data_IF_778347198299
#
_entry.id   IF_778347198299
#
_cell.length_a   1.000
_cell.length_b   1.000
_cell.length_c   1.000
_cell.angle_alpha   90.00
_cell.angle_beta   90.00
_cell.angle_gamma   90.00
#
_symmetry.space_group_name_H-M   'P 1'
#
loop_
_entity.id
_entity.type
_entity.pdbx_description
1 polymer ?
#
# COMPACT_ATOMS: atom_id res chain seq x y z
N UNK A 1 -24.80 61.63 9.61
CA UNK A 1 -25.51 61.04 10.00
C UNK A 1 -26.84 60.20 9.79
N UNK A 2 -27.18 60.08 8.24
CA UNK A 2 -28.58 59.25 8.00
C UNK A 2 -28.21 58.56 6.56
N UNK A 3 -28.78 57.72 5.75
CA UNK A 3 -28.61 57.22 5.01
C UNK A 3 -27.21 56.52 4.62
N UNK A 4 -28.10 55.04 5.47
CA UNK A 4 -26.52 53.46 4.81
C UNK A 4 -27.60 52.62 5.18
N UNK A 5 -29.10 52.61 5.69
CA UNK A 5 -29.64 51.66 5.76
C UNK A 5 -30.51 50.73 4.58
N UNK A 6 -30.76 51.45 3.54
CA UNK A 6 -31.22 50.37 2.41
C UNK A 6 -30.42 50.72 1.20
N UNK A 7 -29.21 50.51 0.99
CA UNK A 7 -28.69 49.71 -0.21
C UNK A 7 -28.57 48.47 -0.42
N UNK A 8 -29.03 47.99 -1.41
CA UNK A 8 -28.77 46.20 -2.54
C UNK A 8 -27.07 46.01 -1.96
N UNK A 9 -27.36 44.56 -1.84
CA UNK A 9 -26.25 43.91 -1.33
C UNK A 9 -24.65 44.15 -2.13
N UNK A 10 -25.12 44.72 -3.40
CA UNK A 10 -24.44 44.34 -5.02
C UNK A 10 -23.65 45.82 -4.74
N UNK A 11 -24.19 46.95 -3.81
CA UNK A 11 -23.82 48.39 -4.07
C UNK A 11 -23.02 48.52 -3.55
N UNK A 12 -22.93 47.71 -1.97
CA UNK A 12 -21.96 48.04 -0.50
C UNK A 12 -20.78 46.93 -0.79
N UNK A 13 -20.81 46.28 -1.80
CA UNK A 13 -19.79 45.13 -2.18
C UNK A 13 -18.81 46.29 -3.30
N UNK A 14 -19.69 47.31 -4.07
CA UNK A 14 -18.68 48.38 -4.86
C UNK A 14 -17.91 49.34 -4.03
N UNK A 15 -18.67 49.28 -3.03
CA UNK A 15 -18.16 50.87 -2.10
C UNK A 15 -16.88 50.11 -1.72
N UNK A 16 -16.87 49.10 -0.48
CA UNK A 16 -16.06 48.70 -0.19
C UNK A 16 -15.06 47.85 -0.72
N UNK A 17 -15.28 47.90 -1.94
CA UNK A 17 -13.73 47.23 -2.80
C UNK A 17 -13.39 48.71 -3.43
N UNK A 18 -13.97 49.90 -3.08
CA UNK A 18 -12.84 51.43 -3.64
C UNK A 18 -12.48 51.58 -2.49
N UNK A 19 -12.54 51.10 -1.46
CA UNK A 19 -12.07 51.50 0.04
C UNK A 19 -10.89 50.67 0.04
N UNK A 20 -10.65 49.64 -0.27
CA UNK A 20 -9.43 48.76 0.39
C UNK A 20 -10.04 47.94 1.12
N UNK A 21 -10.81 47.75 2.00
CA UNK A 21 -11.62 46.58 2.82
C UNK A 21 -11.38 45.40 2.20
N UNK A 22 -10.32 44.57 2.74
CA UNK A 22 -10.76 43.17 2.34
C UNK A 22 -12.10 42.79 3.18
N UNK A 23 -12.70 42.03 3.11
CA UNK A 23 -14.28 41.59 3.61
C UNK A 23 -13.60 40.04 3.81
N UNK A 24 -13.11 39.39 4.88
CA UNK A 24 -13.08 38.67 5.22
C UNK A 24 -14.57 37.73 4.81
N UNK A 25 -13.96 36.81 3.79
CA UNK A 25 -15.47 35.52 3.88
C UNK A 25 -15.47 35.12 5.18
N UNK A 26 -16.79 35.65 5.25
CA UNK A 26 -17.04 34.45 6.81
C UNK A 26 -17.25 32.99 6.02
N UNK A 27 -16.86 32.45 6.77
CA UNK A 27 -16.76 30.91 6.29
C UNK A 27 -18.18 30.49 6.50
N UNK A 28 -19.06 29.86 5.54
CA UNK A 28 -20.02 29.29 5.47
C UNK A 28 -20.04 28.66 6.81
N UNK A 29 -20.99 28.74 8.38
CA UNK A 29 -21.35 27.86 8.93
C UNK A 29 -22.09 26.70 7.86
N UNK A 30 -21.23 25.27 8.55
CA UNK A 30 -21.36 24.23 8.23
C UNK A 30 -22.53 23.73 8.59
N UNK A 31 -23.89 24.47 7.71
CA UNK A 31 -25.57 24.39 8.23
C UNK A 31 -25.59 22.84 7.65
N UNK A 32 -26.06 22.07 8.93
CA UNK A 32 -26.43 20.75 9.32
C UNK A 32 -26.69 20.10 7.95
N UNK A 33 -25.60 18.97 7.31
CA UNK A 33 -27.18 17.69 6.83
C UNK A 33 -27.27 17.20 7.37
N UNK A 34 -29.03 17.36 7.44
CA UNK A 34 -29.69 16.57 8.06
C UNK A 34 -29.58 15.61 7.21
N UNK A 35 -28.52 14.62 7.49
CA UNK A 35 -28.24 13.62 6.56
C UNK A 35 -29.44 12.18 7.56
N UNK A 36 -29.93 11.99 6.27
CA UNK A 36 -30.47 10.68 6.47
C UNK A 36 -29.64 9.97 6.32
N UNK A 37 -29.15 9.09 7.64
CA UNK A 37 -28.12 8.01 8.19
C UNK A 37 -28.88 7.10 8.01
N UNK A 38 -28.53 6.73 6.55
CA UNK A 38 -29.21 5.18 6.01
C UNK A 38 -28.45 4.23 6.88
N UNK A 39 -29.79 3.63 7.53
CA UNK A 39 -29.02 2.13 8.39
C UNK A 39 -28.14 1.29 8.02
N UNK A 40 -26.92 1.46 8.65
CA UNK A 40 -25.88 0.76 8.53
C UNK A 40 -26.39 -0.51 7.85
N UNK A 41 -26.00 -0.82 6.27
CA UNK A 41 -25.97 -2.17 5.30
C UNK A 41 -25.98 -3.59 6.34
N UNK A 42 -27.05 -3.91 6.28
CA UNK A 42 -26.86 -5.49 6.97
C UNK A 42 -25.54 -6.28 6.50
N UNK A 43 -24.92 -6.35 7.58
CA UNK A 43 -24.32 -7.97 7.71
C UNK A 43 -24.43 -8.95 6.88
N UNK A 44 -23.10 -9.52 5.56
CA UNK A 44 -23.90 -10.62 5.31
C UNK A 44 -23.83 -12.01 6.25
N UNK A 45 -24.87 -12.56 6.00
CA UNK A 45 -24.24 -13.69 6.76
C UNK A 45 -23.28 -14.63 6.73
N UNK A 46 -22.26 -15.01 8.13
CA UNK A 46 -21.15 -15.52 7.33
C UNK A 46 -21.29 -17.02 6.76
N UNK A 47 -20.69 -17.35 5.39
CA UNK A 47 -21.25 -18.37 5.18
C UNK A 47 -19.76 -19.41 5.76
N UNK A 48 -19.77 -19.88 6.63
CA UNK A 48 -19.04 -20.98 7.26
C UNK A 48 -19.16 -21.87 6.36
N UNK A 49 -17.23 -22.83 6.21
CA UNK A 49 -17.42 -23.78 5.59
C UNK A 49 -17.71 -25.07 6.40
N UNK A 50 -18.22 -26.00 5.30
CA UNK A 50 -18.85 -27.08 6.53
C UNK A 50 -17.62 -27.75 7.52
N UNK A 51 -16.81 -27.61 7.84
CA UNK A 51 -15.88 -28.38 8.45
C UNK A 51 -15.50 -27.32 9.85
N UNK A 52 -16.08 -26.39 9.78
CA UNK A 52 -15.50 -25.60 10.96
C UNK A 52 -15.57 -25.41 12.14
N UNK A 53 -16.37 -26.70 12.49
CA UNK A 53 -16.61 -27.08 14.01
C UNK A 53 -16.07 -28.27 14.15
N UNK A 54 -15.90 -29.26 13.24
CA UNK A 54 -14.92 -30.61 13.54
C UNK A 54 -13.71 -30.57 13.86
N UNK A 55 -13.23 -31.52 14.96
CA UNK A 55 -12.24 -31.81 15.47
C UNK A 55 -11.16 -31.80 14.39
N UNK A 56 -9.80 -31.91 14.72
CA UNK A 56 -8.89 -32.18 13.52
C UNK A 56 -8.15 -33.48 14.01
N UNK A 57 -8.75 -34.90 13.11
CA UNK A 57 -8.52 -35.49 13.27
C UNK A 57 -6.47 -36.24 12.72
N UNK A 58 -6.00 -37.43 12.76
CA UNK A 58 -4.72 -37.64 12.76
C UNK A 58 -4.68 -37.33 11.43
N UNK A 59 -5.87 -38.07 10.30
CA UNK A 59 -5.85 -38.46 9.01
C UNK A 59 -5.70 -37.04 7.83
N UNK A 60 -6.57 -35.75 8.93
CA UNK A 60 -7.02 -34.37 8.46
C UNK A 60 -5.48 -34.19 8.36
N UNK A 61 -4.38 -34.34 9.49
CA UNK A 61 -3.42 -33.73 9.59
C UNK A 61 -2.11 -33.86 8.71
N UNK A 62 -1.94 -35.73 8.09
CA UNK A 62 -1.30 -36.48 6.91
C UNK A 62 -1.99 -35.50 6.06
N UNK A 63 -3.54 -35.40 5.23
CA UNK A 63 -3.64 -34.89 4.10
C UNK A 63 -3.40 -33.33 3.97
N UNK A 64 -3.23 -33.03 5.29
CA UNK A 64 -2.75 -31.09 5.17
C UNK A 64 -1.63 -30.62 5.35
N UNK A 65 -0.58 -31.93 5.69
CA UNK A 65 0.54 -31.85 5.88
C UNK A 65 0.97 -31.88 4.47
N UNK A 66 0.29 -32.66 3.02
CA UNK A 66 0.82 -32.92 2.28
C UNK A 66 0.57 -31.54 1.04
N UNK A 67 -1.16 -31.39 1.58
CA UNK A 67 -1.54 -30.34 0.40
C UNK A 67 -0.61 -29.06 0.83
N UNK A 68 -0.04 -28.42 2.02
CA UNK A 68 0.10 -27.35 2.87
C UNK A 68 1.65 -27.03 1.66
N UNK A 69 2.43 -28.55 1.57
CA UNK A 69 3.51 -27.96 0.65
C UNK A 69 3.58 -26.97 -0.47
N UNK A 70 2.23 -27.61 -1.16
CA UNK A 70 2.13 -26.92 -2.02
C UNK A 70 0.82 -25.93 -2.36
N UNK A 71 0.31 -25.71 -1.36
CA UNK A 71 -0.57 -24.77 -1.55
C UNK A 71 -0.99 -23.92 -0.72
N UNK A 72 -1.23 -22.72 -0.93
CA UNK A 72 -1.91 -21.57 0.10
C UNK A 72 -2.35 -22.14 1.18
N UNK A 73 -2.79 -21.62 2.38
CA UNK A 73 -3.63 -21.70 3.41
C UNK A 73 -5.00 -21.51 2.94
N UNK A 74 -5.56 -20.38 2.12
CA UNK A 74 -6.15 -20.07 1.52
C UNK A 74 -7.16 -21.54 0.81
N UNK A 75 -6.35 -22.09 -0.37
CA UNK A 75 -6.36 -23.27 -0.93
C UNK A 75 -6.89 -24.52 -0.14
N UNK A 76 -5.44 -24.39 0.98
CA UNK A 76 -6.05 -26.01 1.75
C UNK A 76 -7.35 -26.08 2.77
N UNK A 77 -7.67 -24.45 3.40
CA UNK A 77 -9.23 -24.49 3.69
C UNK A 77 -10.29 -24.92 2.95
N UNK A 78 -10.23 -24.18 1.48
CA UNK A 78 -11.26 -24.60 0.81
C UNK A 78 -11.50 -26.19 0.20
N UNK A 79 -10.31 -26.64 0.04
CA UNK A 79 -10.07 -28.38 -0.04
C UNK A 79 -11.06 -29.16 1.52
N UNK A 80 -10.36 -28.48 2.60
CA UNK A 80 -10.45 -29.44 3.90
C UNK A 80 -11.86 -28.89 4.38
N UNK A 81 -12.84 -28.02 3.30
CA UNK A 81 -14.06 -27.29 4.28
C UNK A 81 -13.36 -26.56 5.48
N UNK A 82 -12.58 -25.82 5.87
CA UNK A 82 -12.20 -25.09 6.84
C UNK A 82 -11.21 -23.79 6.71
N UNK A 83 -11.90 -22.83 7.85
CA UNK A 83 -11.75 -21.67 7.59
C UNK A 83 -9.96 -20.97 7.45
N UNK A 84 -9.47 -20.25 6.37
CA UNK A 84 -7.95 -20.14 6.52
C UNK A 84 -7.57 -19.72 8.13
N UNK A 85 -8.03 -19.54 8.78
CA UNK A 85 -7.84 -18.97 10.77
C UNK A 85 -7.44 -20.90 10.99
N UNK A 86 -8.09 -21.25 11.20
CA UNK A 86 -8.51 -22.78 11.52
C UNK A 86 -7.04 -23.33 10.46
N UNK A 87 -6.56 -23.80 9.43
CA UNK A 87 -5.39 -23.54 8.82
C UNK A 87 -4.42 -23.05 9.56
N UNK A 88 -4.27 -21.71 9.47
CA UNK A 88 -3.18 -21.49 9.93
C UNK A 88 -3.04 -21.32 11.40
N UNK A 89 -3.86 -22.14 12.26
CA UNK A 89 -3.59 -22.46 14.05
C UNK A 89 -2.82 -23.78 13.83
N UNK A 90 -3.75 -24.78 13.23
CA UNK A 90 -3.11 -26.03 13.15
C UNK A 90 -1.39 -26.29 12.56
N UNK A 91 -1.20 -25.31 11.48
CA UNK A 91 -0.18 -25.29 10.68
C UNK A 91 1.34 -25.22 11.73
N UNK A 92 0.69 -24.19 12.43
CA UNK A 92 1.28 -23.49 13.78
C UNK A 92 1.50 -25.11 14.82
N UNK A 93 0.27 -25.66 15.11
CA UNK A 93 1.07 -27.11 15.92
C UNK A 93 1.31 -27.87 15.59
N UNK A 94 1.31 -27.91 14.45
CA UNK A 94 2.16 -29.22 13.65
C UNK A 94 3.55 -28.89 13.33
N UNK A 95 4.28 -27.37 13.57
CA UNK A 95 5.36 -26.84 13.56
C UNK A 95 5.61 -26.62 11.61
N UNK A 96 4.60 -27.33 10.65
CA UNK A 96 4.33 -26.72 9.51
C UNK A 96 4.37 -24.84 9.22
N UNK A 97 5.21 -24.17 9.51
CA UNK A 97 6.06 -23.14 8.90
C UNK A 97 6.31 -22.78 7.67
N UNK A 98 4.94 -22.53 6.59
CA UNK A 98 5.65 -21.75 5.83
C UNK A 98 6.70 -21.01 6.25
N UNK A 99 7.96 -21.23 5.51
CA UNK A 99 9.31 -20.18 5.66
C UNK A 99 8.88 -18.86 5.19
N UNK A 100 8.52 -18.00 6.53
CA UNK A 100 8.03 -16.81 6.19
C UNK A 100 9.27 -15.85 6.25
N UNK A 101 10.56 -16.37 6.48
CA UNK A 101 11.70 -15.48 6.19
C UNK A 101 12.03 -16.10 5.25
N UNK A 102 13.00 -15.18 4.79
CA UNK A 102 13.67 -15.45 3.62
C UNK A 102 15.24 -16.38 4.00
N UNK A 103 15.64 -16.95 3.71
CA UNK A 103 16.82 -17.82 4.21
C UNK A 103 18.28 -16.63 4.10
N UNK A 104 19.40 -16.84 4.21
CA UNK A 104 20.35 -16.02 4.31
C UNK A 104 20.71 -15.56 2.94
N UNK A 105 20.65 -16.61 2.53
CA UNK A 105 21.05 -16.83 0.78
C UNK A 105 20.19 -16.28 -0.13
N UNK A 106 18.55 -16.31 -0.03
CA UNK A 106 17.73 -15.71 -0.32
C UNK A 106 18.01 -13.88 -0.46
N UNK A 107 18.15 -13.27 1.17
CA UNK A 107 18.29 -11.84 1.50
C UNK A 107 19.22 -11.18 1.04
N UNK A 108 20.79 -12.15 1.12
CA UNK A 108 21.93 -11.67 -0.21
C UNK A 108 21.46 -11.88 -1.88
N UNK A 109 20.29 -12.69 -2.13
CA UNK A 109 19.99 -12.36 -3.46
C UNK A 109 18.86 -11.44 -3.56
N UNK A 110 18.26 -11.28 -2.44
CA UNK A 110 17.34 -9.81 -2.71
C UNK A 110 18.24 -8.22 -2.72
N UNK A 111 18.98 -8.45 -2.08
CA UNK A 111 20.11 -6.93 -1.65
C UNK A 111 20.72 -7.21 -3.02
N UNK A 112 21.47 -7.62 -3.45
CA UNK A 112 22.38 -7.53 -4.72
C UNK A 112 21.03 -7.68 -5.75
N UNK A 113 19.97 -8.35 -6.23
CA UNK A 113 19.16 -8.21 -7.52
C UNK A 113 17.92 -7.30 -7.06
N UNK A 114 17.55 -7.21 -6.12
CA UNK A 114 16.31 -5.72 -5.76
C UNK A 114 16.05 -4.90 -6.68
N UNK A 115 17.19 -3.98 -6.81
CA UNK A 115 17.48 -3.07 -7.80
C UNK A 115 18.16 -3.29 -8.80
N UNK A 116 18.43 -4.21 -9.66
CA UNK A 116 18.67 -4.28 -10.84
C UNK A 116 17.42 -5.02 -11.73
N UNK A 117 17.22 -5.63 -10.93
CA UNK A 117 15.78 -6.71 -11.44
C UNK A 117 14.56 -6.04 -10.93
N UNK A 118 14.40 -5.51 -10.03
CA UNK A 118 13.18 -5.20 -9.76
C UNK A 118 12.19 -6.12 -8.48
N UNK A 119 11.39 -5.60 -7.56
CA UNK A 119 10.71 -6.46 -6.96
C UNK A 119 10.04 -7.95 -7.91
N UNK A 120 9.52 -7.87 -8.67
CA UNK A 120 8.74 -8.61 -9.40
C UNK A 120 9.36 -9.64 -9.91
N UNK A 121 10.26 -9.35 -10.50
CA UNK A 121 10.85 -10.43 -11.27
C UNK A 121 12.09 -10.82 -9.97
N UNK A 122 12.65 -10.10 -9.25
CA UNK A 122 13.62 -10.55 -8.03
C UNK A 122 12.38 -11.55 -7.20
N UNK A 123 11.39 -11.73 -7.11
CA UNK A 123 10.26 -12.38 -6.32
C UNK A 123 9.94 -13.94 -7.88
N UNK A 124 9.65 -13.29 -8.98
CA UNK A 124 10.11 -14.76 -9.52
C UNK A 124 10.68 -15.75 -9.63
N UNK A 125 11.85 -14.97 -9.91
CA UNK A 125 13.42 -15.89 -9.19
C UNK A 125 13.68 -16.89 -8.08
N UNK A 126 13.16 -16.16 -7.20
CA UNK A 126 13.09 -17.09 -6.18
C UNK A 126 11.65 -17.58 -5.74
N UNK A 127 10.99 -17.96 -6.20
CA UNK A 127 9.60 -18.31 -6.39
C UNK A 127 8.80 -17.99 -4.91
N UNK A 128 9.09 -16.59 -4.78
CA UNK A 128 8.54 -16.55 -3.64
C UNK A 128 7.04 -14.89 -4.36
N UNK A 129 6.34 -14.86 -3.13
CA UNK A 129 5.62 -13.15 -3.52
C UNK A 129 6.09 -12.32 -3.24
N UNK A 130 5.90 -11.15 -3.91
CA UNK A 130 6.44 -9.53 -4.37
C UNK A 130 6.27 -9.01 -3.16
N UNK A 131 5.37 -9.07 -2.31
CA UNK A 131 5.07 -9.05 -0.94
C UNK A 131 6.07 -9.36 -0.15
N UNK A 132 6.76 -10.15 0.09
CA UNK A 132 7.50 -10.89 0.59
C UNK A 132 8.82 -10.02 0.63
N UNK A 133 9.22 -10.21 -0.82
CA UNK A 133 10.67 -9.57 -1.44
C UNK A 133 10.63 -7.83 -0.68
N UNK A 134 9.34 -7.30 -0.74
CA UNK A 134 9.15 -5.73 -0.25
C UNK A 134 9.14 -5.73 1.09
N UNK A 135 8.65 -6.34 1.62
CA UNK A 135 8.89 -6.87 3.58
C UNK A 135 10.51 -6.26 3.73
N UNK A 136 11.25 -7.58 3.01
CA UNK A 136 12.45 -8.07 2.85
C UNK A 136 13.42 -6.53 2.90
N UNK A 137 12.86 -5.96 2.10
CA UNK A 137 13.97 -4.72 1.34
C UNK A 137 13.40 -3.94 1.95
N UNK A 138 12.51 -3.65 2.71
CA UNK A 138 12.19 -2.31 4.23
C UNK A 138 12.63 -2.91 5.24
N UNK A 139 13.04 -4.31 5.69
CA UNK A 139 14.13 -4.76 6.72
C UNK A 139 15.43 -4.66 6.42
N UNK A 140 15.96 -4.68 5.31
CA UNK A 140 17.09 -4.29 4.55
C UNK A 140 17.41 -2.76 4.76
N UNK A 141 16.63 -1.97 5.03
CA UNK A 141 16.27 -0.02 4.40
C UNK A 141 16.70 -0.30 2.99
N UNK A 142 16.16 -1.46 2.39
CA UNK A 142 16.45 -0.98 0.81
C UNK A 142 15.01 -0.65 0.84
N UNK A 143 15.11 0.67 -0.36
CA UNK A 143 13.86 0.90 -1.01
C UNK A 143 13.05 0.40 -1.51
N UNK A 144 11.78 0.01 -0.96
CA UNK A 144 10.45 -1.13 -1.11
C UNK A 144 9.64 -0.51 -1.21
N UNK A 145 9.16 0.44 -1.65
CA UNK A 145 7.57 0.53 -1.77
C UNK A 145 7.27 1.52 -2.90
N UNK A 146 6.31 1.15 -3.96
CA UNK A 146 6.46 2.00 -4.92
C UNK A 146 7.02 2.17 -6.36
N UNK A 147 7.95 1.56 -6.45
CA UNK A 147 9.24 1.62 -6.99
C UNK A 147 9.24 0.85 -8.09
N UNK A 148 8.26 1.11 -9.38
CA UNK A 148 8.35 0.49 -10.84
C UNK A 148 9.77 0.99 -11.64
N UNK A 149 10.68 1.50 -10.86
CA UNK A 149 11.80 1.59 -11.63
C UNK A 149 12.63 0.33 -12.24
N UNK A 150 12.21 -0.46 -12.91
CA UNK A 150 13.17 -0.95 -14.21
C UNK A 150 14.08 -0.42 -14.06
N UNK A 151 15.09 -1.65 -14.69
CA UNK A 151 16.58 -1.15 -14.51
C UNK A 151 16.99 0.35 -15.11
N UNK A 152 16.49 0.09 -15.97
CA UNK A 152 17.11 1.71 -17.33
C UNK A 152 16.49 2.63 -16.00
N UNK A 153 15.08 2.62 -15.49
CA UNK A 153 14.52 4.04 -14.71
C UNK A 153 15.60 4.26 -13.78
N UNK A 154 16.54 3.15 -12.99
CA UNK A 154 17.28 3.30 -12.10
C UNK A 154 18.58 4.27 -12.08
N UNK A 155 19.02 3.55 -13.29
CA UNK A 155 20.36 4.00 -13.99
C UNK A 155 20.00 5.46 -14.33
N UNK A 156 19.07 5.69 -14.89
CA UNK A 156 18.97 7.44 -15.13
C UNK A 156 18.97 7.79 -13.73
N UNK A 157 17.90 7.75 -12.71
CA UNK A 157 17.93 7.91 -11.17
C UNK A 157 19.05 8.26 -10.51
N UNK A 158 19.86 7.33 -11.09
CA UNK A 158 21.58 7.37 -10.22
C UNK A 158 22.56 8.34 -10.69
N UNK A 159 22.12 8.57 -12.54
CA UNK A 159 23.20 9.38 -13.13
C UNK A 159 22.49 10.88 -13.58
N UNK A 160 21.26 11.05 -13.04
CA UNK A 160 20.97 12.34 -13.54
C UNK A 160 21.06 13.48 -12.31
N UNK A 161 20.69 14.57 -12.55
CA UNK A 161 20.01 15.34 -11.20
C UNK A 161 18.68 14.80 -10.73
N UNK A 162 18.22 15.75 -9.66
CA UNK A 162 16.89 15.32 -9.42
C UNK A 162 15.78 16.45 -10.23
N UNK A 163 16.30 17.59 -10.61
CA UNK A 163 15.97 18.58 -11.43
C UNK A 163 15.56 18.39 -13.26
N UNK A 164 16.45 17.72 -13.67
CA UNK A 164 16.35 17.14 -14.69
C UNK A 164 15.62 15.70 -14.94
N UNK A 165 15.25 15.34 -13.55
CA UNK A 165 14.88 13.85 -13.70
C UNK A 165 12.81 13.71 -13.64
N UNK A 166 12.53 15.13 -12.67
CA UNK A 166 11.48 15.28 -12.58
C UNK A 166 10.69 15.36 -13.47
N UNK A 167 10.59 16.46 -14.67
CA UNK A 167 9.76 15.98 -16.06
C UNK A 167 10.06 14.99 -16.55
N UNK A 168 10.59 14.00 -16.82
CA UNK A 168 11.12 12.36 -16.93
C UNK A 168 10.07 11.52 -17.16
N UNK A 169 9.99 11.49 -15.41
CA UNK A 169 9.60 10.66 -14.40
C UNK A 169 8.02 11.24 -14.24
N UNK A 170 7.91 12.29 -14.19
CA UNK A 170 6.22 12.68 -14.22
C UNK A 170 5.64 12.16 -15.19
N UNK A 171 6.34 12.60 -16.52
CA UNK A 171 5.57 12.35 -17.78
C UNK A 171 5.65 10.42 -18.28
N UNK A 172 6.74 9.82 -17.53
CA UNK A 172 6.61 8.51 -18.25
C UNK A 172 6.24 7.44 -17.23
N UNK A 173 5.76 7.69 -15.51
CA UNK A 173 5.47 6.74 -14.54
C UNK A 173 4.18 7.58 -14.01
N UNK A 174 3.42 8.94 -14.34
CA UNK A 174 2.68 9.09 -13.51
C UNK A 174 3.47 9.67 -12.46
N UNK A 175 4.10 10.21 -12.02
CA UNK A 175 4.42 10.57 -10.70
C UNK A 175 4.65 11.73 -10.28
N UNK A 176 4.59 12.20 -8.88
CA UNK A 176 4.69 13.32 -8.32
C UNK A 176 5.38 14.13 -8.26
N UNK A 177 6.16 15.02 -8.98
CA UNK A 177 7.23 15.81 -8.39
C UNK A 177 7.64 15.55 -7.06
N UNK A 178 6.95 15.62 -6.04
CA UNK A 178 7.12 14.92 -4.50
C UNK A 178 7.97 13.75 -4.67
N UNK A 179 6.98 12.57 -5.14
CA UNK A 179 7.92 11.05 -4.80
C UNK A 179 9.09 11.18 -5.43
N UNK A 180 9.12 11.57 -6.44
CA UNK A 180 10.37 11.59 -7.68
C UNK A 180 11.46 11.67 -6.08
N UNK A 181 11.50 13.17 -6.26
CA UNK A 181 12.47 13.85 -5.21
C UNK A 181 12.46 13.31 -3.60
N UNK A 182 11.76 12.44 -3.44
CA UNK A 182 12.10 11.65 -2.05
C UNK A 182 12.48 10.44 -2.47
N UNK A 183 12.15 9.79 -3.87
CA UNK A 183 12.56 8.52 -3.86
C UNK A 183 14.23 8.97 -4.53
N UNK A 184 14.46 9.92 -5.61
CA UNK A 184 16.22 10.06 -5.84
C UNK A 184 16.98 10.28 -4.44
N UNK A 185 16.29 10.88 -3.38
CA UNK A 185 17.29 11.45 -2.11
C UNK A 185 17.33 9.83 -1.51
N UNK A 186 16.41 9.09 -1.48
CA UNK A 186 16.65 7.39 -0.84
C UNK A 186 17.82 6.72 -1.39
N UNK A 187 17.27 6.92 -3.03
CA UNK A 187 18.75 6.14 -3.18
C UNK A 187 19.82 6.79 -3.82
N UNK A 188 19.91 7.91 -3.59
CA UNK A 188 21.57 8.22 -3.29
C UNK A 188 22.25 8.40 -1.83
N UNK A 189 21.09 8.22 -0.89
CA UNK A 189 21.45 8.03 0.96
C UNK A 189 22.00 6.93 0.25
N UNK A 190 21.12 5.75 -0.14
CA UNK A 190 22.17 4.29 -0.22
C UNK A 190 22.93 3.73 -0.64
N UNK A 191 23.20 4.25 -2.06
CA UNK A 191 24.13 4.34 -2.78
C UNK A 191 25.34 4.62 -2.07
N UNK A 192 25.70 6.10 -1.63
CA UNK A 192 26.59 6.71 -0.31
C UNK A 192 27.19 5.32 0.69
N UNK A 193 25.99 4.87 1.26
CA UNK A 193 25.67 4.00 2.53
C UNK A 193 26.84 2.80 2.19
N UNK A 194 27.23 2.64 0.98
CA UNK A 194 27.60 1.50 0.22
C UNK A 194 29.20 1.49 -0.12
#
# INVERSE_FOLDING_TARGET
MAELIDMPAHWVRRQAARLGVVLLRASPTRQGHSESVEPPKPRRPRRLPPNHRRAWEPEDDEQFAALYVSNSAKACGEELGRTKRAVNTRAKKLGLIKLTALDARERKFVSKHLLRLGAEETARRLGRHVRTIRREAVRQGLPSVGWPVDAKTQRLLLTLSVDDLIPLLTAKLGWTAYRTRVTHARLRAWDAAR
#
